data_IF_396875609607
#
_entry.id   IF_396875609607
#
_cell.length_a   1.000
_cell.length_b   1.000
_cell.length_c   1.000
_cell.angle_alpha   90.00
_cell.angle_beta   90.00
_cell.angle_gamma   90.00
#
_symmetry.space_group_name_H-M   'P 1'
#
loop_
_entity.id
_entity.type
_entity.pdbx_description
1 polymer ?
#
# COMPACT_ATOMS: atom_id res chain seq x y z
N UNK A 1 -11.88 2.29 7.80
CA UNK A 1 -11.53 0.86 7.25
C UNK A 1 -11.66 1.22 5.87
N UNK A 2 -10.86 0.54 4.85
CA UNK A 2 -10.78 0.05 3.40
C UNK A 2 -10.73 -1.31 2.88
N UNK A 3 -11.63 -2.11 2.65
CA UNK A 3 -11.82 -3.28 2.28
C UNK A 3 -10.40 -3.54 1.14
N UNK A 4 -10.16 -2.09 0.46
CA UNK A 4 -9.07 -2.48 -0.35
C UNK A 4 -7.30 -2.38 0.22
N UNK A 5 -7.57 -2.33 1.32
CA UNK A 5 -6.71 -2.05 2.03
C UNK A 5 -5.96 -3.41 2.57
N UNK A 6 -5.23 -3.76 2.55
CA UNK A 6 -4.52 -5.57 2.57
C UNK A 6 -3.21 -5.62 3.83
N UNK A 7 -2.20 -4.50 3.50
CA UNK A 7 -1.23 -4.31 4.42
C UNK A 7 -1.49 -2.77 5.14
N UNK A 8 -1.43 -2.69 6.39
CA UNK A 8 -0.87 -0.86 6.74
C UNK A 8 0.04 -0.72 7.77
N UNK A 9 0.91 -0.29 7.81
CA UNK A 9 2.48 -0.19 8.27
C UNK A 9 2.51 1.67 9.35
N UNK A 10 2.79 1.23 10.74
CA UNK A 10 3.41 2.69 11.12
C UNK A 10 5.40 2.17 10.81
N UNK A 11 5.48 3.30 10.34
CA UNK A 11 7.32 3.13 10.18
C UNK A 11 8.01 4.49 10.87
N UNK A 12 9.05 4.47 10.98
CA UNK A 12 10.13 5.28 11.33
C UNK A 12 10.86 6.30 10.80
N UNK A 13 10.15 7.10 9.78
CA UNK A 13 10.21 8.37 8.69
C UNK A 13 9.57 9.03 8.70
N UNK A 14 9.90 10.02 8.27
CA UNK A 14 8.71 11.35 8.07
C UNK A 14 7.39 10.68 7.49
N UNK A 15 7.70 10.16 6.25
CA UNK A 15 6.34 9.45 5.77
C UNK A 15 6.48 7.92 6.51
N UNK A 16 5.58 8.38 7.37
CA UNK A 16 5.20 6.64 8.55
C UNK A 16 4.19 6.30 8.33
N UNK A 17 3.30 6.53 7.42
CA UNK A 17 2.36 5.48 7.58
C UNK A 17 2.10 4.88 6.13
N UNK A 18 2.28 3.62 5.89
CA UNK A 18 2.18 2.93 4.48
C UNK A 18 1.16 2.16 4.54
N UNK A 19 0.89 2.27 3.45
CA UNK A 19 -0.53 1.12 3.02
C UNK A 19 -0.31 0.50 1.73
N UNK A 20 -0.80 -0.48 1.51
CA UNK A 20 -0.89 -1.18 -0.22
C UNK A 20 -2.57 -1.43 0.20
N UNK A 21 -2.82 -1.15 -1.49
CA UNK A 21 -4.19 -1.40 -1.88
C UNK A 21 -3.86 -1.98 -2.93
N UNK A 22 -5.29 -2.78 -3.22
CA UNK A 22 -5.69 -3.87 -4.80
C UNK A 22 -7.08 -3.37 -4.48
N UNK A 23 -7.48 -3.06 -5.98
CA UNK A 23 -8.09 -3.15 -6.35
C UNK A 23 -8.86 -3.53 -7.79
N UNK A 24 -9.92 -3.85 -8.51
CA UNK A 24 -10.27 -4.39 -9.63
C UNK A 24 -9.68 -3.49 -10.94
N UNK A 25 -9.75 -2.54 -10.68
CA UNK A 25 -9.32 -1.67 -11.57
C UNK A 25 -8.69 -0.10 -10.90
N UNK A 26 -8.23 0.85 -12.28
CA UNK A 26 -7.25 1.95 -11.55
C UNK A 26 -8.15 2.86 -10.92
N UNK A 27 -9.54 3.35 -11.71
CA UNK A 27 -10.71 4.35 -11.46
C UNK A 27 -11.21 3.79 -9.69
N UNK A 28 -11.26 2.49 -9.13
CA UNK A 28 -11.57 2.27 -8.10
C UNK A 28 -9.95 2.55 -6.76
N UNK A 29 -9.14 2.50 -7.19
CA UNK A 29 -7.77 2.57 -6.96
C UNK A 29 -7.92 4.53 -6.74
N UNK A 30 -7.90 5.32 -7.44
CA UNK A 30 -7.97 6.55 -7.60
C UNK A 30 -9.33 7.39 -6.37
N UNK A 31 -10.24 6.31 -7.10
CA UNK A 31 -11.68 7.12 -5.82
C UNK A 31 -11.57 6.79 -4.29
N UNK A 32 -10.47 5.51 -4.09
CA UNK A 32 -9.94 5.30 -2.49
C UNK A 32 -9.09 5.69 -2.14
N UNK A 33 -8.08 6.54 -3.10
CA UNK A 33 -6.97 7.70 -2.67
C UNK A 33 -7.10 8.84 -2.84
N UNK A 34 -8.49 9.16 -3.59
CA UNK A 34 -9.36 10.83 -3.17
C UNK A 34 -10.01 10.65 -1.97
N UNK A 35 -10.52 9.47 -2.05
CA UNK A 35 -11.72 9.88 -0.09
C UNK A 35 -10.86 9.16 1.15
N UNK A 36 -9.32 8.92 0.85
CA UNK A 36 -8.38 9.46 1.65
C UNK A 36 -7.89 10.40 2.15
N UNK A 37 -7.40 11.32 1.03
CA UNK A 37 -6.59 12.06 1.19
C UNK A 37 -8.02 13.24 1.52
N UNK A 38 -9.21 13.48 1.20
CA UNK A 38 -10.61 14.29 1.45
C UNK A 38 -10.96 13.92 3.07
N UNK A 39 -11.23 12.80 3.56
CA UNK A 39 -11.13 12.65 4.82
C UNK A 39 -10.22 12.90 6.09
N UNK A 40 -8.61 12.79 5.80
CA UNK A 40 -7.71 12.92 6.44
C UNK A 40 -7.58 13.92 6.68
N UNK A 41 -7.31 14.65 5.22
CA UNK A 41 -6.82 16.24 5.28
C UNK A 41 -5.35 16.53 4.50
N UNK A 42 -4.50 14.89 4.72
CA UNK A 42 -3.10 14.46 4.14
C UNK A 42 -2.95 14.06 3.07
N UNK A 43 -1.86 14.87 2.14
CA UNK A 43 -1.83 14.30 0.85
C UNK A 43 -0.80 13.09 0.85
N UNK A 44 -1.76 11.91 0.01
CA UNK A 44 -1.18 10.53 -0.72
C UNK A 44 -0.18 10.67 -1.40
N UNK A 45 1.19 10.40 -0.81
CA UNK A 45 1.76 9.37 -2.05
C UNK A 45 1.68 8.32 -2.59
N UNK A 46 1.52 8.19 -4.25
CA UNK A 46 0.85 7.41 -4.81
C UNK A 46 2.07 6.92 -5.77
N UNK A 47 2.57 5.57 -5.16
CA UNK A 47 3.69 4.69 -5.56
C UNK A 47 3.32 3.23 -6.12
N UNK A 48 2.85 3.40 -7.83
CA UNK A 48 2.59 2.21 -8.22
C UNK A 48 3.55 0.94 -8.34
N UNK A 49 3.02 0.52 -8.63
CA UNK A 49 3.86 -1.27 -8.54
C UNK A 49 4.28 -1.26 -10.45
N UNK A 50 5.32 -0.51 -10.50
CA UNK A 50 5.90 -0.82 -12.13
C UNK A 50 6.30 -2.28 -12.68
N UNK A 51 7.15 -2.52 -12.14
CA UNK A 51 7.27 -3.99 -12.36
C UNK A 51 8.12 -4.64 -10.80
N UNK A 52 7.30 -6.26 -11.08
CA UNK A 52 7.74 -7.06 -10.04
C UNK A 52 9.19 -7.45 -10.10
N UNK A 53 9.53 -7.68 -9.22
CA UNK A 53 11.25 -8.75 -8.85
C UNK A 53 10.95 -9.71 -7.67
N UNK A 54 11.10 -10.57 -7.96
CA UNK A 54 10.81 -11.75 -7.44
C UNK A 54 11.96 -12.40 -6.84
N UNK A 55 12.47 -12.44 -5.40
CA UNK A 55 13.56 -12.29 -4.92
C UNK A 55 12.93 -13.68 -4.30
N UNK A 56 13.99 -15.06 -4.37
CA UNK A 56 13.40 -16.68 -3.82
C UNK A 56 13.81 -16.11 -2.45
N UNK A 57 13.23 -16.10 -1.55
CA UNK A 57 13.56 -16.09 0.12
C UNK A 57 13.47 -17.06 1.04
N UNK A 58 13.22 -18.27 0.71
CA UNK A 58 13.37 -19.21 0.52
C UNK A 58 14.68 -19.56 1.87
N UNK A 59 14.73 -19.94 3.40
CA UNK A 59 15.70 -20.14 3.94
C UNK A 59 15.48 -21.49 4.19
N UNK A 60 16.41 -22.72 4.12
CA UNK A 60 16.35 -23.35 4.81
C UNK A 60 16.33 -23.96 6.45
N UNK A 61 15.13 -24.08 6.77
CA UNK A 61 14.99 -24.53 8.50
C UNK A 61 15.52 -25.57 9.17
N UNK A 62 16.58 -25.51 9.67
CA UNK A 62 17.32 -27.10 10.58
C UNK A 62 15.97 -27.26 11.35
N UNK A 63 15.22 -28.30 11.04
CA UNK A 63 14.33 -28.51 12.38
C UNK A 63 14.86 -29.35 13.06
#
# INVERSE_FOLDING_TARGET
SYPEVNHNYEREHDYNLWFVLTAPDQARLDAVLADIEQRTGLAVLDLPLEREFHIDLGFRMEL
#
